data_IF_845803636972
#
_entry.id   IF_845803636972
#
_cell.length_a   1.000
_cell.length_b   1.000
_cell.length_c   1.000
_cell.angle_alpha   90.00
_cell.angle_beta   90.00
_cell.angle_gamma   90.00
#
_symmetry.space_group_name_H-M   'P 1'
#
loop_
_entity.id
_entity.type
_entity.pdbx_description
1 polymer ?
#
# COMPACT_ATOMS: atom_id res chain seq x y z
N UNK A 1 -10.93 1.03 -28.77
CA UNK A 1 -10.08 -0.43 -28.86
C UNK A 1 -9.12 -0.16 -27.53
N UNK A 2 -9.65 -1.50 -26.53
CA UNK A 2 -10.06 -1.25 -25.10
C UNK A 2 -7.95 -2.07 -25.17
N UNK A 3 -7.36 -1.59 -24.95
CA UNK A 3 -5.89 -2.24 -25.22
C UNK A 3 -5.20 -2.19 -23.56
N UNK A 4 -5.35 -3.35 -23.18
CA UNK A 4 -4.63 -4.22 -22.06
C UNK A 4 -3.40 -3.76 -22.10
N UNK A 5 -2.58 -3.58 -21.25
CA UNK A 5 -1.02 -3.75 -21.07
C UNK A 5 -0.19 -5.32 -21.68
N UNK A 6 -0.02 -5.35 -23.01
CA UNK A 6 1.27 -6.53 -22.52
C UNK A 6 2.18 -6.72 -21.44
N UNK A 7 2.26 -7.84 -21.55
CA UNK A 7 3.29 -8.43 -20.25
C UNK A 7 4.41 -7.72 -20.06
N UNK A 8 5.45 -7.47 -20.98
CA UNK A 8 6.39 -6.75 -21.23
C UNK A 8 6.29 -5.13 -21.01
N UNK A 9 5.39 -4.60 -21.68
CA UNK A 9 4.63 -3.04 -21.16
C UNK A 9 4.53 -2.63 -19.85
N UNK A 10 3.57 -3.87 -19.51
CA UNK A 10 3.53 -3.45 -18.16
C UNK A 10 4.84 -3.81 -17.08
N UNK A 11 5.73 -4.48 -17.27
CA UNK A 11 6.55 -5.11 -16.38
C UNK A 11 7.88 -3.15 -17.21
N UNK A 12 8.21 -3.02 -17.87
CA UNK A 12 8.46 -1.27 -18.64
C UNK A 12 7.99 -0.33 -17.26
N UNK A 13 6.77 -0.19 -17.30
CA UNK A 13 5.93 0.43 -16.39
C UNK A 13 6.13 0.71 -14.94
N UNK A 14 6.04 -0.44 -14.54
CA UNK A 14 6.47 -1.08 -13.21
C UNK A 14 7.86 -0.38 -12.85
N UNK A 15 8.70 -0.93 -13.82
CA UNK A 15 9.92 -0.82 -13.27
C UNK A 15 10.51 0.42 -13.68
N UNK A 16 9.64 1.58 -14.50
CA UNK A 16 9.80 3.05 -14.64
C UNK A 16 9.14 3.65 -13.59
N UNK A 17 7.94 3.53 -12.93
CA UNK A 17 7.40 3.80 -11.66
C UNK A 17 8.14 3.33 -10.40
N UNK A 18 8.89 2.57 -10.46
CA UNK A 18 9.86 1.76 -9.05
C UNK A 18 11.03 2.56 -8.88
N UNK A 19 11.10 3.76 -9.05
CA UNK A 19 11.94 4.89 -8.70
C UNK A 19 11.78 6.07 -7.34
N UNK A 20 12.25 6.04 -6.41
CA UNK A 20 12.18 7.07 -5.29
C UNK A 20 12.47 8.53 -5.69
N UNK A 21 10.99 8.91 -5.95
CA UNK A 21 10.65 10.22 -6.00
C UNK A 21 10.39 11.00 -4.73
N UNK A 22 11.19 12.22 -4.79
CA UNK A 22 10.91 13.58 -3.18
C UNK A 22 9.42 13.45 -3.48
N UNK A 23 8.60 13.86 -4.61
CA UNK A 23 7.37 14.14 -4.22
C UNK A 23 6.48 12.68 -3.52
N UNK A 24 7.16 11.53 -3.87
CA UNK A 24 6.51 10.16 -3.19
C UNK A 24 6.65 10.33 -1.93
N UNK A 25 7.85 10.76 -1.54
CA UNK A 25 8.28 10.45 -0.15
C UNK A 25 7.41 11.99 0.68
N UNK A 26 7.24 12.71 -0.18
CA UNK A 26 6.49 13.73 0.39
C UNK A 26 5.07 13.29 0.67
N UNK A 27 4.29 13.12 -0.10
CA UNK A 27 3.26 12.21 0.13
C UNK A 27 3.40 11.54 0.90
N UNK A 28 4.06 10.55 1.43
CA UNK A 28 4.23 9.13 2.42
C UNK A 28 4.44 9.76 3.91
N UNK A 29 5.48 11.29 3.59
CA UNK A 29 5.42 11.80 4.91
C UNK A 29 3.68 12.33 5.54
N UNK A 30 3.22 13.07 4.21
CA UNK A 30 1.72 13.38 4.53
C UNK A 30 1.06 12.27 5.37
N UNK A 31 1.05 11.24 4.66
CA UNK A 31 -0.01 10.31 4.92
C UNK A 31 0.30 9.50 6.46
N UNK A 32 1.99 9.67 6.78
CA UNK A 32 2.06 8.79 8.15
C UNK A 32 1.40 9.96 9.07
N UNK A 33 1.66 11.11 8.49
CA UNK A 33 0.92 12.11 9.67
C UNK A 33 -0.38 12.22 9.69
N UNK A 34 -1.09 12.23 8.93
CA UNK A 34 -2.51 11.65 8.92
C UNK A 34 -2.83 10.31 9.33
N UNK A 35 -2.50 8.94 9.15
CA UNK A 35 -2.55 7.94 9.75
C UNK A 35 -2.03 8.51 11.12
N UNK A 36 -1.08 8.88 11.91
CA UNK A 36 -1.10 9.09 13.50
C UNK A 36 -1.90 9.94 14.18
N UNK A 37 -2.64 10.82 13.79
CA UNK A 37 -3.68 11.79 13.72
C UNK A 37 -4.72 11.13 13.82
N UNK A 38 -5.02 10.34 12.55
CA UNK A 38 -6.22 9.36 12.77
C UNK A 38 -5.83 8.16 13.93
N UNK A 39 -5.00 7.58 13.95
CA UNK A 39 -5.19 7.11 15.41
C UNK A 39 -5.32 7.61 16.52
N UNK A 40 -5.02 8.68 16.70
CA UNK A 40 -5.39 9.82 18.07
C UNK A 40 -6.73 9.79 17.98
N UNK A 41 -7.47 9.72 17.31
CA UNK A 41 -9.02 10.31 17.03
C UNK A 41 -9.37 8.91 16.72
N UNK A 42 -8.49 7.91 17.17
CA UNK A 42 -9.43 6.35 16.51
C UNK A 42 -10.40 6.48 15.68
N UNK A 43 -10.06 6.60 14.36
CA UNK A 43 -11.02 6.65 13.29
C UNK A 43 -10.46 6.20 12.11
N UNK A 44 -10.86 4.85 11.72
CA UNK A 44 -10.56 3.82 11.07
C UNK A 44 -10.48 4.82 9.49
N UNK A 45 -11.55 5.61 9.58
CA UNK A 45 -11.92 6.04 8.08
C UNK A 45 -10.91 7.13 7.89
N UNK A 46 -10.01 8.08 8.74
CA UNK A 46 -9.14 8.51 8.30
C UNK A 46 -7.38 8.14 7.95
N UNK A 47 -7.58 6.52 8.59
CA UNK A 47 -7.05 5.52 8.23
C UNK A 47 -6.24 4.59 7.11
N UNK A 48 -7.88 4.70 6.54
CA UNK A 48 -7.77 4.05 5.46
C UNK A 48 -7.63 5.30 4.44
N UNK A 49 -8.15 6.34 4.56
CA UNK A 49 -7.83 7.38 3.80
C UNK A 49 -6.61 8.18 3.74
N UNK A 50 -5.65 7.46 4.64
CA UNK A 50 -4.18 8.05 4.15
C UNK A 50 -3.32 6.82 3.56
N UNK A 51 -4.32 5.37 3.89
CA UNK A 51 -3.34 4.11 3.26
C UNK A 51 -3.78 4.37 1.79
N UNK A 52 -4.78 4.91 1.30
CA UNK A 52 -4.96 5.34 -0.48
C UNK A 52 -4.51 6.64 -1.03
N UNK A 53 -3.66 7.40 0.15
CA UNK A 53 -2.77 8.16 -0.71
C UNK A 53 -1.75 7.76 -0.61
N UNK A 54 -1.13 6.91 0.01
CA UNK A 54 0.11 6.28 0.08
C UNK A 54 0.43 5.85 -0.86
N UNK A 55 1.82 5.95 -1.42
CA UNK A 55 2.72 5.67 -2.88
C UNK A 55 3.23 3.69 -2.85
N UNK A 56 2.89 3.37 -1.47
CA UNK A 56 3.17 1.70 -1.24
C UNK A 56 2.84 1.18 -1.99
N UNK A 57 1.76 0.80 -2.58
CA UNK A 57 1.39 0.60 -3.85
C UNK A 57 1.85 -0.31 -4.52
N UNK A 58 2.58 0.67 -5.22
CA UNK A 58 3.53 0.33 -6.67
C UNK A 58 5.00 -0.13 -6.41
N UNK A 59 5.17 -0.55 -5.37
CA UNK A 59 6.36 -1.60 -5.00
C UNK A 59 5.66 -2.87 -4.33
N UNK A 60 4.82 -2.61 -3.81
CA UNK A 60 4.07 -3.91 -3.16
C UNK A 60 3.48 -4.83 -4.71
N UNK A 61 3.41 -4.28 -5.87
CA UNK A 61 2.59 -4.87 -7.13
C UNK A 61 4.05 -5.21 -7.57
N UNK A 62 5.21 -4.04 -7.42
CA UNK A 62 5.97 -4.78 -8.18
C UNK A 62 7.05 -5.84 -8.19
N UNK A 63 6.81 -6.16 -6.42
CA UNK A 63 7.48 -7.13 -6.03
C UNK A 63 6.68 -8.17 -6.32
N UNK A 64 5.03 -7.94 -6.23
CA UNK A 64 4.39 -9.66 -6.21
C UNK A 64 4.36 -9.91 -8.02
N UNK A 65 4.84 -9.01 -8.64
CA UNK A 65 4.43 -9.45 -10.15
C UNK A 65 6.05 -9.53 -10.46
N UNK A 66 6.76 -9.17 -9.99
CA UNK A 66 8.23 -9.69 -10.24
C UNK A 66 8.69 -11.24 -9.65
N UNK A 67 7.88 -11.47 -8.80
CA UNK A 67 8.25 -12.89 -8.02
C UNK A 67 7.16 -13.73 -9.10
N UNK A 68 6.32 -13.10 -9.34
CA UNK A 68 5.20 -14.07 -10.66
C UNK A 68 5.98 -14.54 -12.15
N UNK A 69 6.93 -13.42 -12.09
CA UNK A 69 7.70 -13.91 -13.42
C UNK A 69 9.29 -13.87 -13.56
N UNK A 70 9.46 -14.65 -11.88
CA UNK A 70 11.15 -14.56 -11.86
C UNK A 70 11.97 -13.69 -11.86
N UNK A 71 11.65 -12.30 -12.39
CA UNK A 71 12.42 -11.48 -12.37
C UNK A 71 13.07 -10.68 -11.76
N UNK A 72 13.98 -11.08 -11.00
CA UNK A 72 15.32 -11.36 -9.83
C UNK A 72 15.75 -9.50 -9.73
N UNK A 73 15.70 -8.61 -11.09
CA UNK A 73 16.03 -7.20 -10.86
C UNK A 73 14.48 -6.49 -10.62
N UNK A 74 13.45 -6.97 -11.18
CA UNK A 74 12.42 -6.32 -10.34
C UNK A 74 11.92 -6.49 -8.90
N UNK A 75 12.55 -7.80 -8.59
CA UNK A 75 12.13 -7.99 -7.12
C UNK A 75 13.34 -6.81 -6.45
N UNK A 76 14.59 -7.05 -6.29
CA UNK A 76 15.67 -6.39 -5.61
C UNK A 76 15.13 -4.71 -6.19
N UNK A 77 15.57 -4.41 -6.96
CA UNK A 77 14.56 -2.58 -7.20
C UNK A 77 13.43 -2.69 -6.12
N UNK A 78 12.11 -3.26 -6.59
CA UNK A 78 11.25 -3.11 -5.79
C UNK A 78 11.16 -3.56 -4.17
N UNK A 79 12.27 -4.28 -3.39
CA UNK A 79 12.65 -4.46 -2.83
C UNK A 79 13.59 -3.31 -1.78
N UNK A 80 14.02 -2.37 -2.78
CA UNK A 80 15.26 -1.38 -2.38
C UNK A 80 14.16 -0.34 -1.85
N UNK A 81 13.24 0.00 -3.06
CA UNK A 81 12.06 1.15 -2.98
C UNK A 81 11.20 0.79 -1.46
N UNK A 82 10.77 -0.21 -1.53
CA UNK A 82 9.63 -0.75 -0.19
C UNK A 82 10.41 -0.69 1.00
N UNK A 83 11.73 -0.92 1.49
CA UNK A 83 12.93 -0.90 2.10
C UNK A 83 12.85 0.53 2.46
N UNK A 84 13.22 1.32 1.57
CA UNK A 84 13.48 2.98 1.97
C UNK A 84 12.19 3.52 2.54
N UNK A 85 11.05 3.10 1.85
CA UNK A 85 9.62 3.81 2.02
C UNK A 85 8.97 3.53 3.55
N UNK A 86 9.50 2.23 3.84
CA UNK A 86 9.44 1.74 5.32
C UNK A 86 10.46 2.21 6.46
N UNK A 87 11.44 2.49 6.53
CA UNK A 87 12.24 3.15 6.60
C UNK A 87 11.75 4.71 6.97
N UNK A 88 11.88 5.39 5.96
CA UNK A 88 10.76 6.90 6.49
C UNK A 88 10.14 7.05 6.95
N UNK A 89 9.15 6.03 6.47
CA UNK A 89 7.68 5.61 7.50
C UNK A 89 7.55 5.96 9.08
N UNK A 90 8.86 5.03 8.98
CA UNK A 90 8.85 4.69 10.89
C UNK A 90 9.90 5.54 11.28
N UNK A 91 10.70 5.78 10.58
CA UNK A 91 11.34 7.69 11.36
C UNK A 91 10.27 8.23 11.45
N UNK A 92 9.02 8.80 10.48
CA UNK A 92 8.19 9.80 10.32
C UNK A 92 7.59 9.56 12.04
N UNK A 93 6.96 8.67 12.00
CA UNK A 93 6.28 7.60 12.89
C UNK A 93 6.98 8.18 14.05
N UNK A 94 7.94 7.30 14.51
CA UNK A 94 8.75 7.50 15.40
C UNK A 94 8.73 9.04 16.14
N UNK A 95 9.12 9.84 15.32
CA UNK A 95 9.34 11.22 14.92
C UNK A 95 7.98 11.89 16.13
N UNK A 96 7.12 11.57 15.11
CA UNK A 96 5.27 12.04 15.97
C UNK A 96 5.31 11.83 16.94
N UNK A 97 5.00 10.00 17.12
CA UNK A 97 4.86 9.71 18.75
C UNK A 97 5.93 10.27 19.76
N UNK A 98 7.28 10.72 19.25
CA UNK A 98 7.98 10.77 20.18
C UNK A 98 7.68 12.06 20.44
N UNK A 99 6.98 13.50 19.84
CA UNK A 99 6.42 14.54 20.17
C UNK A 99 5.27 14.59 20.75
N UNK A 100 4.38 13.49 20.12
CA UNK A 100 3.01 13.37 20.98
C UNK A 100 2.32 12.08 21.48
N UNK A 101 2.92 12.23 23.08
CA UNK A 101 2.95 11.16 23.18
C UNK A 101 1.40 10.78 23.40
N UNK A 102 1.27 9.21 22.30
CA UNK A 102 -0.30 8.57 22.54
C UNK A 102 -0.28 7.76 23.88
N UNK A 103 -1.34 8.22 24.92
CA UNK A 103 -1.23 7.47 26.17
C UNK A 103 -1.93 6.27 25.98
N UNK A 104 -2.75 5.71 25.04
CA UNK A 104 -3.32 4.48 24.96
C UNK A 104 -3.65 3.81 23.98
N UNK A 105 -3.33 2.21 23.74
CA UNK A 105 -3.43 1.57 22.96
C UNK A 105 -5.10 1.31 22.39
N UNK A 106 -5.39 2.32 21.25
CA UNK A 106 -6.98 2.33 20.76
C UNK A 106 -7.28 1.10 20.32
N UNK A 107 -8.53 0.85 19.77
CA UNK A 107 -8.77 -0.61 20.20
C UNK A 107 -9.17 -0.77 18.48
N UNK A 108 -8.80 -0.19 17.68
CA UNK A 108 -8.26 -0.67 16.08
C UNK A 108 -7.21 -1.36 16.52
N UNK A 109 -6.02 -1.52 16.86
CA UNK A 109 -4.56 -1.64 16.87
C UNK A 109 -4.86 -3.38 17.00
N UNK A 110 -6.06 -3.46 18.30
CA UNK A 110 -6.44 -4.72 19.36
C UNK A 110 -6.90 -5.74 18.18
N UNK A 111 -7.95 -5.12 17.50
CA UNK A 111 -8.81 -5.52 16.34
C UNK A 111 -8.20 -6.03 15.48
N UNK A 112 -6.98 -5.59 14.45
CA UNK A 112 -5.95 -5.58 13.93
C UNK A 112 -4.92 -7.41 14.08
N UNK A 113 -5.13 -7.55 15.68
CA UNK A 113 -4.38 -8.61 15.85
C UNK A 113 -5.29 -10.04 15.97
N UNK A 114 -6.47 -10.19 15.51
CA UNK A 114 -6.78 -11.42 15.09
C UNK A 114 -7.32 -11.65 14.06
N UNK A 115 -6.66 -11.88 13.27
CA UNK A 115 -7.18 -12.32 12.10
C UNK A 115 -8.10 -13.53 11.70
N UNK A 116 -8.62 -13.44 11.04
CA UNK A 116 -9.63 -14.87 10.31
C UNK A 116 -9.25 -15.67 9.28
N UNK A 117 -9.62 -17.16 8.95
CA UNK A 117 -9.91 -17.25 7.92
C UNK A 117 -10.97 -16.74 6.58
N UNK A 118 -11.40 -15.82 6.95
CA UNK A 118 -12.36 -15.02 6.16
C UNK A 118 -11.14 -13.63 5.37
N UNK A 119 -10.53 -13.03 6.10
CA UNK A 119 -9.48 -12.41 5.65
C UNK A 119 -8.54 -13.07 4.53
N UNK A 120 -8.32 -14.23 4.87
CA UNK A 120 -7.49 -14.55 3.50
C UNK A 120 -8.10 -15.23 2.36
N UNK A 121 -9.57 -15.41 2.43
CA UNK A 121 -10.13 -15.52 1.00
C UNK A 121 -10.59 -14.25 0.27
N UNK A 122 -10.35 -13.21 1.16
CA UNK A 122 -10.85 -11.86 0.46
C UNK A 122 -9.54 -11.10 0.14
N UNK A 123 -7.89 -11.12 0.76
CA UNK A 123 -7.17 -11.27 0.64
C UNK A 123 -6.96 -11.92 -1.33
N UNK A 124 -6.74 -12.98 -1.44
CA UNK A 124 -7.10 -14.03 -2.39
C UNK A 124 -7.96 -13.40 -3.51
N UNK A 125 -9.07 -12.73 -3.58
CA UNK A 125 -10.08 -12.46 -4.38
C UNK A 125 -9.60 -11.24 -4.60
N UNK A 126 -9.10 -10.15 -3.51
CA UNK A 126 -9.11 -8.68 -3.61
C UNK A 126 -7.29 -8.62 -4.55
N UNK A 127 -6.42 -9.96 -4.68
CA UNK A 127 -5.25 -9.95 -4.87
C UNK A 127 -5.38 -10.60 -6.95
N UNK A 128 -6.76 -11.09 -7.01
CA UNK A 128 -6.68 -11.12 -8.71
C UNK A 128 -7.70 -10.21 -9.00
N UNK A 129 -8.63 -9.93 -7.97
CA UNK A 129 -8.88 -8.51 -8.90
C UNK A 129 -7.89 -7.10 -9.43
N UNK A 130 -7.50 -6.98 -8.19
CA UNK A 130 -5.94 -6.27 -8.52
C UNK A 130 -5.22 -6.30 -9.46
N UNK A 131 -4.94 -7.55 -9.64
CA UNK A 131 -3.49 -7.65 -11.08
C UNK A 131 -4.72 -7.40 -12.75
N UNK A 132 -5.98 -7.98 -12.19
CA UNK A 132 -7.34 -7.88 -13.28
C UNK A 132 -7.17 -6.50 -13.46
N UNK A 133 -7.29 -5.51 -12.55
CA UNK A 133 -7.06 -4.57 -12.69
C UNK A 133 -6.19 -3.29 -13.03
N UNK A 134 -5.50 -3.46 -12.59
CA UNK A 134 -4.14 -2.56 -13.01
C UNK A 134 -3.46 -2.86 -14.02
N UNK A 135 -4.02 -3.82 -15.12
CA UNK A 135 -3.47 -4.04 -16.27
C UNK A 135 -4.60 -3.24 -17.46
N UNK A 136 -5.17 -2.60 -16.81
CA UNK A 136 -6.29 -2.00 -17.62
C UNK A 136 -5.29 -0.99 -18.18
N UNK A 137 -5.30 -0.38 -19.54
CA UNK A 137 -4.97 1.47 -19.11
C UNK A 137 -5.31 2.66 -19.39
N UNK A 138 -6.95 2.29 -18.56
CA UNK A 138 -7.50 3.22 -18.49
C UNK A 138 -7.85 3.41 -16.73
N UNK A 139 -7.95 4.33 -16.54
CA UNK A 139 -8.09 4.79 -14.82
C UNK A 139 -9.28 3.68 -14.43
N UNK A 140 -9.23 2.76 -13.76
CA UNK A 140 -10.36 1.85 -13.16
C UNK A 140 -9.89 2.08 -11.78
N UNK A 141 -11.73 2.14 -11.28
CA UNK A 141 -11.97 2.07 -9.44
C UNK A 141 -11.57 1.12 -9.06
N UNK A 142 -11.31 -0.09 -9.44
CA UNK A 142 -10.75 -1.62 -9.30
C UNK A 142 -9.89 -1.59 -7.56
N UNK A 143 -8.47 -1.19 -8.52
CA UNK A 143 -7.10 -1.16 -7.86
C UNK A 143 -7.68 -0.39 -6.60
N UNK A 144 -8.11 0.79 -6.45
CA UNK A 144 -8.47 1.35 -4.67
C UNK A 144 -9.70 0.63 -4.10
N UNK A 145 -10.33 0.37 -4.76
CA UNK A 145 -11.78 -0.48 -4.39
C UNK A 145 -11.05 -1.85 -3.65
N UNK A 146 -10.05 -2.58 -4.26
CA UNK A 146 -9.63 -3.89 -3.77
C UNK A 146 -8.66 -3.09 -2.08
N UNK A 147 -8.04 -1.79 -2.33
CA UNK A 147 -7.25 -1.87 -1.61
C UNK A 147 -8.67 -1.38 -0.11
N UNK A 148 -9.68 -0.33 -0.22
CA UNK A 148 -10.37 0.07 0.55
C UNK A 148 -11.28 -1.52 0.77
N UNK A 149 -11.64 -2.29 0.18
CA UNK A 149 -12.46 -3.84 0.75
C UNK A 149 -11.07 -4.68 1.91
N UNK A 150 -9.82 -4.74 1.16
CA UNK A 150 -8.78 -5.39 1.83
C UNK A 150 -8.62 -4.55 3.54
N UNK A 151 -8.87 -3.07 3.27
CA UNK A 151 -8.36 -2.74 4.74
C UNK A 151 -9.99 -2.21 5.64
N UNK A 152 -11.16 -2.50 5.14
CA UNK A 152 -12.34 -2.38 5.73
C UNK A 152 -12.62 -3.37 6.07
N UNK A 153 -12.19 -4.90 6.01
CA UNK A 153 -13.09 -5.89 6.90
C UNK A 153 -12.33 -5.82 8.12
N UNK A 154 -13.64 -5.77 8.92
CA UNK A 154 -13.59 -6.05 10.57
C UNK A 154 -13.08 -6.85 10.68
N UNK A 155 -11.53 -7.84 11.06
CA UNK A 155 -10.84 -8.66 11.60
C UNK A 155 -12.21 -9.05 12.48
#
# INVERSE_FOLDING_TARGET
MTGNYSTREYREKLYDDLHVRLSDTVILMCAIFIASIGLNMNSTAVIVGAMLISPLMTPIVGLGFGLAIFDTRLIKQSLEVLFTEVLVSLLVSTLYFWISPLSYASSELIARTSPTIWDVVIAIAGGIAGVIGSRKKEANNIVPGVAIATALMPP
#
